data_IF_075473234889
#
_entry.id   IF_075473234889
#
_cell.length_a   1.000
_cell.length_b   1.000
_cell.length_c   1.000
_cell.angle_alpha   90.00
_cell.angle_beta   90.00
_cell.angle_gamma   90.00
#
_symmetry.space_group_name_H-M   'P 1'
#
loop_
_entity.id
_entity.type
_entity.pdbx_description
1 polymer ?
#
# COMPACT_ATOMS: atom_id res chain seq x y z
N UNK A 1 0.10 -19.10 -3.28
CA UNK A 1 0.30 -18.95 -2.24
C UNK A 1 0.59 -17.37 -1.93
N UNK A 2 0.25 -16.83 -0.84
CA UNK A 2 0.03 -15.32 -0.68
C UNK A 2 0.95 -15.08 0.69
N UNK A 3 2.41 -13.89 0.50
CA UNK A 3 2.83 -13.50 1.78
C UNK A 3 2.18 -12.45 2.14
N UNK A 4 1.85 -12.58 3.48
CA UNK A 4 1.48 -11.05 3.97
C UNK A 4 2.11 -10.18 4.95
N UNK A 5 2.82 -9.34 5.05
CA UNK A 5 4.04 -8.55 5.94
C UNK A 5 3.47 -7.33 6.24
N UNK A 6 3.64 -7.14 7.61
CA UNK A 6 3.38 -5.85 8.66
C UNK A 6 4.12 -6.15 9.78
N UNK A 7 4.50 -4.80 10.12
CA UNK A 7 5.21 -4.94 11.30
C UNK A 7 5.08 -4.56 12.34
N UNK A 8 3.36 -3.76 12.10
CA UNK A 8 2.41 -2.79 12.61
C UNK A 8 1.92 -3.82 13.90
N UNK A 9 0.99 -2.84 14.91
CA UNK A 9 -0.22 -3.50 15.59
C UNK A 9 -1.02 -2.52 15.42
N UNK A 10 -2.53 -3.26 15.22
CA UNK A 10 -3.66 -2.70 14.91
C UNK A 10 -4.23 -1.86 16.21
N UNK A 11 -4.02 -0.32 16.01
CA UNK A 11 -4.76 1.02 16.34
C UNK A 11 -6.34 1.21 16.27
N UNK A 12 -6.27 1.91 17.31
CA UNK A 12 -7.47 2.61 17.52
C UNK A 12 -8.21 3.08 16.34
N UNK A 13 -7.31 4.15 15.74
CA UNK A 13 -7.13 4.76 14.97
C UNK A 13 -7.22 4.32 13.26
N UNK A 14 -7.19 2.80 13.73
CA UNK A 14 -7.31 2.26 12.17
C UNK A 14 -8.58 1.83 12.04
N UNK A 15 -9.72 1.56 13.10
CA UNK A 15 -10.61 1.24 12.96
C UNK A 15 -12.13 1.60 11.69
N UNK A 16 -11.38 3.14 11.46
CA UNK A 16 -12.25 3.54 10.76
C UNK A 16 -12.10 3.42 9.24
N UNK A 17 -11.13 2.51 8.68
CA UNK A 17 -10.54 2.05 7.75
C UNK A 17 -10.28 0.86 6.93
N UNK A 18 -9.50 0.10 8.03
CA UNK A 18 -8.81 -1.04 8.10
C UNK A 18 -9.67 -2.47 8.53
N UNK A 19 -10.14 -3.40 7.66
CA UNK A 19 -10.87 -4.49 7.95
C UNK A 19 -10.93 -5.23 9.08
N UNK A 20 -9.42 -5.43 9.79
CA UNK A 20 -8.65 -6.20 10.21
C UNK A 20 -8.98 -5.41 11.78
N UNK A 21 -9.09 -4.09 11.85
CA UNK A 21 -8.94 -3.34 12.91
C UNK A 21 -10.55 -2.79 13.75
N UNK A 22 -10.79 -4.04 15.08
CA UNK A 22 -12.08 -4.02 15.46
C UNK A 22 -11.74 -3.73 17.05
N UNK A 23 -12.97 -3.35 18.10
CA UNK A 23 -12.57 -3.68 18.99
C UNK A 23 -12.06 -5.11 20.14
N UNK A 24 -11.96 -5.63 19.45
CA UNK A 24 -11.69 -7.13 19.83
C UNK A 24 -9.94 -6.90 19.54
N UNK A 25 -9.66 -6.54 17.91
CA UNK A 25 -8.58 -6.97 17.69
C UNK A 25 -7.36 -5.20 18.29
N UNK A 26 -7.95 -4.21 18.29
CA UNK A 26 -6.88 -3.11 18.93
C UNK A 26 -6.27 -3.83 19.82
N UNK A 27 -4.79 -3.47 19.68
CA UNK A 27 -3.56 -3.32 20.38
C UNK A 27 -2.86 -4.79 20.56
N UNK A 28 -3.33 -5.85 18.70
CA UNK A 28 -3.08 -7.13 18.49
C UNK A 28 -1.75 -7.11 17.08
N UNK A 29 -1.32 -7.48 16.60
CA UNK A 29 0.11 -7.83 15.89
C UNK A 29 -1.18 -7.60 14.78
N UNK A 30 -1.46 -6.77 13.39
CA UNK A 30 -1.73 -6.90 12.47
C UNK A 30 -1.97 -7.84 11.63
N UNK A 31 -0.48 -8.25 11.61
CA UNK A 31 -0.57 -9.83 11.16
C UNK A 31 -1.47 -10.86 11.67
N UNK A 32 -1.13 -10.67 13.05
CA UNK A 32 -2.15 -11.94 14.05
C UNK A 32 -4.10 -11.92 13.66
N UNK A 33 -4.19 -10.42 13.30
CA UNK A 33 -5.22 -9.95 13.06
C UNK A 33 -6.13 -10.65 11.82
N UNK A 34 -5.09 -10.39 10.23
CA UNK A 34 -4.80 -10.77 9.35
C UNK A 34 -5.14 -12.61 9.32
N UNK A 35 -4.13 -13.21 10.00
CA UNK A 35 -4.39 -14.43 10.23
C UNK A 35 -5.74 -15.44 10.57
N UNK A 36 -5.83 -14.64 11.28
CA UNK A 36 -7.13 -14.99 11.81
C UNK A 36 -8.71 -14.34 10.91
N UNK A 37 -8.41 -13.78 10.49
CA UNK A 37 -9.77 -13.00 9.20
C UNK A 37 -9.71 -14.18 8.14
N UNK A 38 -8.17 -13.91 7.55
CA UNK A 38 -8.34 -15.39 6.08
C UNK A 38 -8.53 -16.17 6.30
N UNK A 39 -8.21 -16.86 7.02
CA UNK A 39 -8.28 -18.41 7.41
C UNK A 39 -9.88 -18.58 8.30
N UNK A 40 -10.37 -17.56 8.91
CA UNK A 40 -11.89 -17.70 8.50
C UNK A 40 -12.99 -17.44 7.45
N UNK A 41 -11.97 -17.36 6.48
CA UNK A 41 -12.86 -17.38 5.28
C UNK A 41 -12.08 -18.51 4.16
N UNK A 42 -10.86 -18.27 4.15
CA UNK A 42 -10.47 -20.29 3.50
C UNK A 42 -9.63 -20.61 4.49
N UNK A 43 -9.95 -21.74 4.93
CA UNK A 43 -8.72 -22.76 6.27
C UNK A 43 -7.92 -23.02 5.49
N UNK A 44 -8.82 -23.53 4.25
CA UNK A 44 -7.05 -23.96 2.93
C UNK A 44 -6.34 -23.40 2.25
N UNK A 45 -6.46 -22.05 2.92
CA UNK A 45 -5.56 -21.06 1.96
C UNK A 45 -3.87 -20.96 2.04
N UNK A 46 -3.36 -21.40 1.25
CA UNK A 46 -1.73 -20.96 1.15
C UNK A 46 -1.35 -19.70 1.41
N UNK A 47 -1.19 -19.70 3.01
CA UNK A 47 -1.01 -17.87 3.47
C UNK A 47 0.41 -18.25 4.42
N UNK A 48 1.50 -17.37 4.13
CA UNK A 48 2.20 -16.95 5.15
C UNK A 48 2.14 -15.13 5.99
N UNK A 49 2.57 -15.26 6.99
CA UNK A 49 2.62 -14.40 7.75
C UNK A 49 3.99 -14.20 8.56
N UNK A 50 4.73 -12.81 7.89
CA UNK A 50 5.42 -12.35 8.77
C UNK A 50 5.33 -11.05 9.38
N UNK A 51 5.69 -10.74 10.34
CA UNK A 51 6.03 -10.17 11.66
C UNK A 51 6.72 -9.01 11.25
N UNK A 52 7.43 -8.25 10.04
CA UNK A 52 8.39 -7.32 9.97
C UNK A 52 8.14 -6.21 9.45
N UNK A 53 8.87 -5.32 9.54
CA UNK A 53 8.90 -3.79 8.47
C UNK A 53 10.25 -3.88 7.76
N UNK A 54 9.33 -3.51 6.33
CA UNK A 54 10.01 -3.52 5.23
C UNK A 54 10.99 -2.36 5.21
N UNK A 55 12.47 -2.79 5.55
CA UNK A 55 13.90 -2.15 5.58
C UNK A 55 14.49 -2.12 4.34
N UNK A 56 15.33 -0.58 3.82
CA UNK A 56 16.14 -1.29 2.78
C UNK A 56 17.23 -1.78 2.89
N UNK A 57 17.55 -1.71 4.03
CA UNK A 57 19.21 -2.28 4.76
C UNK A 57 18.43 -4.07 4.89
N UNK A 58 17.60 -4.19 5.49
CA UNK A 58 17.66 -5.75 5.88
C UNK A 58 16.11 -6.36 4.95
N UNK A 59 16.12 -5.76 3.36
CA UNK A 59 15.17 -6.14 2.94
C UNK A 59 15.04 -7.53 1.51
N UNK A 60 16.21 -7.95 1.33
CA UNK A 60 16.80 -9.29 0.95
C UNK A 60 16.05 -10.38 0.93
N UNK A 61 15.61 -10.83 2.38
CA UNK A 61 14.78 -12.00 2.51
C UNK A 61 13.13 -11.61 2.08
N UNK A 62 12.43 -10.75 2.08
CA UNK A 62 11.36 -10.45 0.94
C UNK A 62 11.69 -11.17 -0.69
N UNK A 63 12.65 -11.10 -0.95
CA UNK A 63 13.33 -11.60 -2.72
C UNK A 63 13.41 -13.52 -2.69
N UNK A 64 14.10 -13.75 -1.55
CA UNK A 64 14.32 -14.83 -1.51
C UNK A 64 12.99 -15.67 -1.10
N UNK A 65 11.49 -15.48 -1.25
CA UNK A 65 10.41 -16.05 -0.90
C UNK A 65 10.26 -16.24 -2.54
N UNK A 66 10.61 -15.40 -3.84
CA UNK A 66 10.73 -15.52 -4.98
C UNK A 66 9.31 -14.91 -5.60
N UNK A 67 8.86 -14.07 -5.27
CA UNK A 67 7.82 -13.37 -5.53
C UNK A 67 7.52 -12.83 -6.47
N UNK A 68 6.11 -13.55 -7.49
CA UNK A 68 5.77 -13.65 -8.78
C UNK A 68 4.67 -11.67 -8.78
N UNK A 69 4.72 -11.23 -7.86
CA UNK A 69 4.09 -10.21 -8.14
C UNK A 69 3.95 -9.50 -6.77
N UNK A 70 4.29 -8.23 -6.84
CA UNK A 70 4.65 -7.55 -5.71
C UNK A 70 3.18 -6.64 -5.41
N UNK A 71 2.37 -6.74 -4.69
CA UNK A 71 1.59 -5.44 -4.13
C UNK A 71 1.88 -4.61 -3.05
N UNK A 72 2.48 -2.91 -3.39
CA UNK A 72 3.39 -2.44 -2.34
C UNK A 72 2.19 -1.40 -1.83
N UNK A 73 1.82 -1.00 -0.71
CA UNK A 73 0.64 -0.74 -0.24
C UNK A 73 1.59 -0.17 1.46
N UNK A 74 3.17 -0.06 1.33
CA UNK A 74 3.76 0.90 2.65
C UNK A 74 3.64 1.90 2.55
N UNK A 75 3.68 3.17 3.46
CA UNK A 75 4.00 4.30 3.16
C UNK A 75 4.89 5.12 3.70
N UNK A 76 6.23 4.83 3.58
CA UNK A 76 7.63 5.10 3.87
C UNK A 76 8.06 5.10 2.31
N UNK A 77 8.33 6.32 1.97
CA UNK A 77 8.89 6.38 0.61
C UNK A 77 10.53 5.73 0.65
N UNK A 78 11.25 5.69 1.28
CA UNK A 78 12.13 4.73 1.26
C UNK A 78 12.31 3.36 0.63
N UNK A 79 11.45 3.04 2.01
CA UNK A 79 11.21 1.45 1.20
C UNK A 79 10.28 1.33 0.22
N UNK A 80 9.67 2.25 -0.55
CA UNK A 80 8.76 1.61 -1.93
C UNK A 80 10.01 2.06 -3.08
N UNK A 81 10.29 3.23 -2.77
CA UNK A 81 11.79 2.73 -3.68
C UNK A 81 12.26 2.04 -3.64
N UNK A 82 13.02 1.51 -2.72
CA UNK A 82 13.96 0.16 -3.05
C UNK A 82 13.24 -0.86 -3.54
N UNK A 83 11.95 -1.14 -2.82
CA UNK A 83 11.00 -2.31 -3.24
C UNK A 83 10.75 -2.15 -5.03
N UNK A 84 10.93 -0.91 -5.57
CA UNK A 84 10.51 -0.96 -7.06
C UNK A 84 11.60 -0.58 -7.92
N UNK A 85 13.21 -0.38 -7.48
CA UNK A 85 14.28 -0.69 -7.77
C UNK A 85 14.63 -2.02 -7.83
N UNK A 86 14.37 -2.84 -6.76
CA UNK A 86 14.58 -4.45 -6.39
C UNK A 86 13.65 -4.63 -7.53
N UNK A 87 12.42 -4.20 -7.84
CA UNK A 87 11.38 -5.15 -8.64
C UNK A 87 12.06 -5.03 -9.98
N UNK A 88 12.36 -3.40 -10.09
CA UNK A 88 13.08 -3.50 -11.32
C UNK A 88 14.37 -4.30 -11.82
N UNK A 89 15.31 -4.19 -11.35
CA UNK A 89 16.40 -5.41 -11.57
C UNK A 89 16.09 -6.52 -11.48
N UNK A 90 15.21 -6.92 -11.13
CA UNK A 90 14.36 -8.82 -11.01
C UNK A 90 13.83 -9.05 -11.76
N UNK A 91 13.23 -7.80 -12.20
CA UNK A 91 12.08 -8.14 -13.49
C UNK A 91 10.50 -9.33 -12.52
N UNK A 92 10.54 -8.59 -11.63
CA UNK A 92 9.19 -8.89 -10.50
C UNK A 92 8.19 -7.63 -10.94
N UNK A 93 6.72 -7.99 -10.88
CA UNK A 93 6.21 -7.76 -11.04
C UNK A 93 5.32 -6.67 -10.22
N UNK A 94 5.23 -5.47 -9.70
CA UNK A 94 4.91 -4.74 -9.28
C UNK A 94 3.33 -3.88 -9.38
N UNK A 95 2.99 -3.87 -8.09
CA UNK A 95 2.33 -2.21 -8.27
C UNK A 95 2.37 -1.37 -6.94
N UNK A 96 2.26 -0.44 -7.11
CA UNK A 96 2.50 0.42 -5.77
C UNK A 96 1.27 1.25 -5.27
N UNK A 97 0.29 1.44 -4.39
CA UNK A 97 -0.38 2.38 -4.36
C UNK A 97 0.17 3.28 -3.26
N UNK A 98 -0.44 4.74 -4.10
CA UNK A 98 0.02 6.30 -3.58
C UNK A 98 -0.94 6.73 -2.28
N UNK A 99 -1.08 7.72 -2.01
CA UNK A 99 -1.29 8.25 -0.87
C UNK A 99 -2.96 8.20 -1.20
N UNK A 100 -4.12 7.87 -0.29
CA UNK A 100 -4.97 7.64 -0.42
C UNK A 100 -6.12 8.79 0.62
N UNK A 101 -4.91 9.24 1.43
CA UNK A 101 -5.47 10.25 2.17
C UNK A 101 -5.71 11.43 1.85
N UNK A 102 -7.38 12.29 2.63
CA UNK A 102 -7.44 13.36 2.23
C UNK A 102 -8.65 13.29 1.07
N UNK A 103 -8.98 12.25 0.96
CA UNK A 103 -9.68 11.75 -0.15
C UNK A 103 -11.27 11.44 0.09
N UNK A 104 -12.01 11.85 -0.87
CA UNK A 104 -13.89 11.40 -0.24
C UNK A 104 -14.16 10.39 -1.72
N UNK A 105 -13.85 10.29 -2.41
CA UNK A 105 -14.07 9.95 -3.88
C UNK A 105 -13.58 8.64 -4.79
N UNK A 106 -13.86 7.83 -4.08
CA UNK A 106 -13.14 6.22 -4.40
C UNK A 106 -13.36 6.06 -6.18
N UNK A 107 -14.39 6.43 -6.30
CA UNK A 107 -14.14 6.34 -8.56
C UNK A 107 -13.33 7.57 -8.38
N UNK A 108 -12.31 8.27 -8.09
CA UNK A 108 -11.42 8.51 -8.60
C UNK A 108 -10.33 8.60 -8.41
N UNK A 109 -10.38 7.32 -8.29
CA UNK A 109 -9.12 6.34 -8.06
C UNK A 109 -8.95 5.44 -8.97
N UNK A 110 -7.35 5.31 -9.98
CA UNK A 110 -7.17 5.32 -11.00
C UNK A 110 -5.87 4.38 -10.92
N UNK A 111 -5.79 3.08 -12.00
CA UNK A 111 -4.71 2.64 -12.32
C UNK A 111 -4.18 3.47 -13.08
N UNK A 112 -2.54 3.51 -13.22
CA UNK A 112 -1.73 4.19 -14.34
C UNK A 112 -0.68 4.10 -13.66
N UNK A 113 0.14 4.70 -14.52
CA UNK A 113 1.74 4.73 -14.68
C UNK A 113 1.81 6.05 -13.64
N UNK A 114 3.27 5.97 -12.91
CA UNK A 114 3.97 6.95 -12.06
C UNK A 114 3.81 8.01 -12.82
N UNK A 115 4.05 8.26 -14.07
CA UNK A 115 4.22 9.60 -14.87
C UNK A 115 2.89 10.33 -15.04
N UNK A 116 1.78 9.23 -15.05
CA UNK A 116 0.38 9.81 -15.11
C UNK A 116 0.17 10.35 -13.79
N UNK A 117 0.91 10.27 -12.77
CA UNK A 117 0.54 10.92 -11.34
C UNK A 117 0.77 12.76 -11.45
N UNK A 118 1.42 13.57 -12.22
CA UNK A 118 1.29 15.05 -12.77
C UNK A 118 -0.02 15.67 -12.34
N UNK A 119 0.26 16.59 -11.48
CA UNK A 119 -0.95 17.55 -10.76
C UNK A 119 -2.05 16.35 -10.00
N UNK A 120 -1.87 15.62 -9.95
CA UNK A 120 -3.21 14.57 -8.87
C UNK A 120 -3.12 15.32 -7.37
N UNK A 121 -2.26 16.24 -6.88
CA UNK A 121 -1.92 17.01 -5.69
C UNK A 121 -1.31 15.92 -4.42
N UNK A 122 -0.94 15.09 -4.91
CA UNK A 122 -0.70 13.72 -3.89
C UNK A 122 1.11 14.41 -3.95
N UNK A 123 1.66 14.68 -2.36
CA UNK A 123 2.93 14.93 -2.04
C UNK A 123 3.76 13.41 -2.46
N UNK A 124 3.23 12.41 -2.03
CA UNK A 124 3.84 10.80 -2.17
C UNK A 124 4.60 10.64 -3.81
N UNK A 125 3.15 11.06 -5.06
CA UNK A 125 3.31 11.00 -5.88
C UNK A 125 4.66 11.91 -6.35
N UNK A 126 4.22 13.17 -6.13
CA UNK A 126 5.39 13.97 -6.39
C UNK A 126 6.95 13.86 -5.95
N UNK A 127 7.36 13.39 -4.93
CA UNK A 127 8.28 12.67 -4.33
C UNK A 127 8.74 11.41 -5.01
N UNK A 128 8.26 10.46 -5.66
CA UNK A 128 8.00 9.22 -5.96
C UNK A 128 8.47 9.40 -7.48
N UNK A 129 8.20 10.09 -8.06
CA UNK A 129 8.54 10.67 -9.96
C UNK A 129 10.01 11.00 -9.97
N UNK A 130 9.98 11.85 -8.89
CA UNK A 130 11.11 12.76 -8.82
C UNK A 130 12.31 11.50 -8.24
N UNK A 131 12.28 10.74 -7.74
CA UNK A 131 13.26 9.90 -6.71
C UNK A 131 13.85 8.44 -8.06
N UNK A 132 12.22 7.96 -8.31
CA UNK A 132 12.26 6.76 -9.58
C UNK A 132 13.45 7.26 -10.64
N UNK A 133 13.21 8.46 -11.19
CA UNK A 133 13.62 9.37 -12.61
C UNK A 133 15.21 9.20 -12.14
N UNK A 134 15.44 9.72 -10.75
CA UNK A 134 17.20 9.73 -10.58
C UNK A 134 17.77 8.57 -10.30
N UNK A 135 16.80 7.23 -10.43
CA UNK A 135 17.21 6.16 -10.22
C UNK A 135 16.98 5.61 -11.80
N UNK A 136 16.85 6.33 -12.54
CA UNK A 136 16.54 5.21 -13.71
C UNK A 136 14.97 4.59 -14.35
N UNK A 137 14.50 4.45 -13.04
CA UNK A 137 13.59 4.29 -13.57
C UNK A 137 12.12 4.95 -13.92
N UNK A 138 11.91 4.67 -15.06
CA UNK A 138 11.02 5.85 -15.63
C UNK A 138 9.34 5.26 -15.37
N UNK A 139 8.87 4.11 -15.44
CA UNK A 139 7.76 3.37 -15.47
C UNK A 139 7.68 2.72 -13.99
N UNK A 140 6.29 2.72 -13.49
CA UNK A 140 5.97 2.21 -12.47
C UNK A 140 4.47 2.36 -12.16
N UNK A 141 3.49 0.84 -12.53
CA UNK A 141 2.47 0.74 -12.39
C UNK A 141 1.79 1.17 -10.87
N UNK A 142 0.94 1.72 -10.91
CA UNK A 142 0.45 2.53 -9.45
C UNK A 142 -0.78 2.88 -9.44
N UNK A 143 -1.34 2.81 -8.34
CA UNK A 143 -2.77 3.30 -7.96
C UNK A 143 -3.13 4.66 -7.34
N UNK A 144 -3.69 5.43 -7.86
CA UNK A 144 -3.47 6.99 -7.23
C UNK A 144 -4.69 7.71 -7.50
N UNK A 145 -5.27 8.55 -6.58
CA UNK A 145 -6.41 9.39 -7.24
C UNK A 145 -6.27 10.82 -7.80
N UNK A 146 -7.38 11.01 -8.48
CA UNK A 146 -7.04 12.19 -9.48
C UNK A 146 -8.17 13.43 -8.79
N UNK A 147 -8.81 12.92 -8.05
CA UNK A 147 -9.38 13.75 -6.67
C UNK A 147 -8.26 15.27 -6.40
N UNK A 148 -8.52 16.18 -6.50
CA UNK A 148 -7.74 16.99 -5.64
C UNK A 148 -8.01 17.08 -3.61
N UNK A 149 -7.11 17.09 -2.97
CA UNK A 149 -7.25 16.39 -2.04
C UNK A 149 -7.63 17.39 -0.90
N UNK A 150 -8.36 17.12 -0.43
CA UNK A 150 -9.50 18.05 0.67
C UNK A 150 -8.08 18.84 1.90
N UNK A 151 -8.67 19.73 2.38
CA UNK A 151 -7.44 20.91 2.76
C UNK A 151 -7.68 20.19 4.46
N UNK A 152 -7.02 19.91 5.19
CA UNK A 152 -6.95 19.59 6.30
C UNK A 152 -7.59 20.57 7.21
N UNK A 153 -8.92 20.17 7.48
CA UNK A 153 -9.77 20.93 8.64
C UNK A 153 -9.46 21.81 9.75
N UNK A 154 -8.25 20.53 10.62
CA UNK A 154 -7.93 20.49 12.25
C UNK A 154 -6.82 21.64 12.31
N UNK A 155 -6.89 22.54 12.32
CA UNK A 155 -5.85 23.65 13.12
C UNK A 155 -5.19 22.51 14.52
N UNK A 156 -4.09 21.98 14.31
CA UNK A 156 -3.40 21.31 15.72
C UNK A 156 -2.00 22.33 15.80
N UNK A 157 -1.63 22.56 16.93
CA UNK A 157 -0.47 22.84 17.64
C UNK A 157 0.79 22.39 17.17
N UNK A 158 1.04 21.62 16.35
CA UNK A 158 2.09 20.71 16.05
C UNK A 158 2.55 20.60 14.74
N UNK A 159 2.27 21.28 13.51
CA UNK A 159 2.98 21.73 12.63
C UNK A 159 2.66 20.43 11.92
N UNK A 160 2.45 19.72 11.83
CA UNK A 160 2.48 18.46 10.83
C UNK A 160 0.97 17.35 11.29
N UNK A 161 -0.13 17.81 10.62
CA UNK A 161 -1.18 16.49 10.81
C UNK A 161 -0.93 15.93 9.81
N UNK A 162 -1.39 14.02 10.32
CA UNK A 162 -1.39 12.89 9.89
C UNK A 162 -2.55 13.12 8.53
N UNK A 163 -2.95 12.96 7.28
CA UNK A 163 -3.70 12.77 6.79
C UNK A 163 -4.81 12.28 6.86
N UNK A 164 -6.28 12.68 7.28
CA UNK A 164 -7.40 11.99 6.92
C UNK A 164 -7.75 11.36 6.27
N UNK A 165 -8.56 10.17 6.85
CA UNK A 165 -8.90 9.20 6.46
C UNK A 165 -10.38 8.48 6.11
N UNK A 166 -11.03 8.22 5.57
CA UNK A 166 -12.54 7.48 4.96
C UNK A 166 -12.41 6.15 4.90
N UNK A 167 -13.50 5.88 5.60
CA UNK A 167 -13.46 4.15 5.41
C UNK A 167 -13.92 3.67 4.29
N UNK A 168 -13.92 3.94 3.26
CA UNK A 168 -13.86 3.33 2.16
C UNK A 168 -13.28 3.91 0.75
N UNK A 169 -12.59 4.78 1.41
CA UNK A 169 -11.53 4.97 -0.06
C UNK A 169 -10.15 4.01 0.16
N UNK A 170 -9.87 3.88 1.38
CA UNK A 170 -8.37 2.86 1.25
C UNK A 170 -8.54 2.00 0.94
N UNK A 171 -9.84 1.58 1.48
CA UNK A 171 -10.38 -0.38 1.36
C UNK A 171 -10.48 -0.41 -0.18
N UNK A 172 -11.18 0.46 -1.18
CA UNK A 172 -11.50 0.44 -2.38
C UNK A 172 -10.25 0.20 -3.08
N UNK A 173 -9.24 1.25 -2.84
CA UNK A 173 -8.12 1.31 -3.23
C UNK A 173 -7.24 -0.60 -2.99
N UNK A 174 -7.37 -1.00 -1.62
CA UNK A 174 -6.98 -2.20 -1.43
C UNK A 174 -7.74 -3.47 -2.46
N UNK A 175 -9.00 -2.97 -2.49
CA UNK A 175 -10.22 -4.06 -3.81
C UNK A 175 -9.40 -3.78 -5.34
N UNK A 176 -8.92 -2.54 -5.77
CA UNK A 176 -8.40 -2.64 -7.27
C UNK A 176 -7.19 -3.23 -6.96
N UNK A 177 -6.02 -2.71 -6.20
CA UNK A 177 -5.19 -3.30 -6.33
C UNK A 177 -4.63 -4.79 -6.74
N UNK A 178 -5.83 -5.37 -5.28
CA UNK A 178 -5.86 -7.08 -5.63
C UNK A 178 -7.01 -7.39 -7.10
N UNK A 179 -7.44 -7.16 -7.77
CA UNK A 179 -7.99 -7.34 -8.66
C UNK A 179 -7.29 -7.27 -9.84
N UNK A 180 -6.33 -5.56 -9.67
CA UNK A 180 -5.17 -5.69 -10.82
C UNK A 180 -3.86 -7.13 -10.98
N UNK A 181 -3.47 -7.01 -9.61
CA UNK A 181 -2.89 -8.02 -9.31
C UNK A 181 -3.27 -9.84 -9.53
N UNK A 182 -4.69 -10.28 -9.27
CA UNK A 182 -5.19 -11.57 -9.77
C UNK A 182 -5.07 -11.53 -11.35
N UNK A 183 -5.60 -10.22 -11.85
CA UNK A 183 -6.03 -10.40 -13.31
C UNK A 183 -4.54 -10.68 -14.07
N UNK A 184 -3.67 -9.41 -13.79
CA UNK A 184 -2.25 -9.61 -14.40
C UNK A 184 -1.67 -11.22 -14.10
N UNK A 185 -1.79 -11.71 -13.00
CA UNK A 185 -1.44 -13.32 -12.54
C UNK A 185 -2.37 -14.27 -14.07
N UNK A 186 -3.66 -13.87 -14.15
CA UNK A 186 -4.15 -14.75 -14.67
C UNK A 186 -4.26 -14.78 -16.19
N UNK A 187 -3.43 -13.34 -16.98
CA UNK A 187 -3.28 -12.73 -17.96
C UNK A 187 -4.83 -11.83 -18.78
N UNK A 188 -5.53 -11.73 -18.02
CA UNK A 188 -6.92 -11.16 -18.47
C UNK A 188 -7.10 -9.40 -17.97
#
# INVERSE_FOLDING_TARGET
HILFVDGDRVDDTNRNRQILATTQTVGTDKISAARARFLSINPEGDFSFIKEFYLPENSEWLFEWKPDYIIDAIDTVTAKLDIAEKCEKRKIRLVSCLGTGNRLYPEKLRLGDISETAGCGCPLAKVMRRELRRRGIEHLPVLFSTEEPAKATAESDAGRHPPGSISFVPPAAGYILAGKCVRDIAGV
#
